data_IF_731593931658
#
_entry.id   IF_731593931658
#
_cell.length_a   1.000
_cell.length_b   1.000
_cell.length_c   1.000
_cell.angle_alpha   90.00
_cell.angle_beta   90.00
_cell.angle_gamma   90.00
#
_symmetry.space_group_name_H-M   'P 1'
#
loop_
_entity.id
_entity.type
_entity.pdbx_description
1 polymer ?
#
# COMPACT_ATOMS: atom_id res chain seq x y z
N UNK A 1 18.19 31.12 -0.98
CA UNK A 1 17.20 29.86 -1.14
C UNK A 1 17.68 28.84 -2.11
N UNK A 2 17.96 27.43 -1.40
CA UNK A 2 18.82 26.09 -2.12
C UNK A 2 17.40 25.77 -3.05
N UNK A 3 18.39 25.92 -3.82
CA UNK A 3 17.92 25.17 -5.21
C UNK A 3 17.44 23.77 -5.37
N UNK A 4 15.95 23.56 -4.43
CA UNK A 4 15.83 22.02 -4.67
C UNK A 4 15.40 21.38 -5.71
N UNK A 5 16.68 21.17 -6.51
CA UNK A 5 16.67 20.57 -7.74
C UNK A 5 16.35 18.38 -7.08
N UNK A 6 15.77 18.34 -8.51
CA UNK A 6 15.74 17.12 -7.92
C UNK A 6 16.76 15.97 -8.06
N UNK A 7 17.67 16.44 -8.13
CA UNK A 7 19.27 15.70 -7.72
C UNK A 7 19.83 15.37 -6.42
N UNK A 8 18.43 15.98 -5.39
CA UNK A 8 18.61 16.07 -4.20
C UNK A 8 18.48 14.81 -3.59
N UNK A 9 19.15 13.87 -3.05
CA UNK A 9 19.28 12.34 -2.67
C UNK A 9 17.62 12.43 -1.24
N UNK A 10 17.64 13.45 -0.83
CA UNK A 10 16.74 13.35 -0.08
C UNK A 10 15.24 13.85 -0.33
N UNK A 11 14.79 14.30 -1.69
CA UNK A 11 14.24 14.90 -2.68
C UNK A 11 13.81 13.62 -3.48
N UNK A 12 14.72 12.88 -3.81
CA UNK A 12 14.69 11.39 -4.89
C UNK A 12 14.19 10.89 -3.45
N UNK A 13 14.68 10.48 -2.55
CA UNK A 13 13.77 9.10 -1.35
C UNK A 13 12.59 9.48 -1.59
N UNK A 14 12.02 10.99 -1.23
CA UNK A 14 10.61 10.97 -1.19
C UNK A 14 9.97 11.04 -2.17
N UNK A 15 10.14 10.83 -3.30
CA UNK A 15 9.90 10.87 -4.80
C UNK A 15 9.15 8.92 -4.63
N UNK A 16 10.30 8.64 -4.38
CA UNK A 16 10.76 6.85 -4.91
C UNK A 16 9.32 6.17 -3.44
N UNK A 17 9.96 6.51 -2.37
CA UNK A 17 8.75 6.14 -1.05
C UNK A 17 7.42 6.28 -1.55
N UNK A 18 7.01 7.82 -2.33
CA UNK A 18 5.67 7.92 -2.57
C UNK A 18 5.37 6.85 -3.60
N UNK A 19 6.37 6.64 -4.51
CA UNK A 19 5.73 5.80 -5.80
C UNK A 19 5.30 4.56 -5.51
N UNK A 20 6.54 3.80 -4.40
CA UNK A 20 6.52 2.49 -4.12
C UNK A 20 5.18 2.30 -2.99
N UNK A 21 4.80 3.36 -2.31
CA UNK A 21 3.61 3.47 -1.49
C UNK A 21 2.55 3.35 -2.29
N UNK A 22 2.07 4.31 -3.87
CA UNK A 22 0.80 4.33 -4.54
C UNK A 22 0.70 3.11 -5.04
N UNK A 23 1.69 2.50 -5.53
CA UNK A 23 2.02 1.41 -6.55
C UNK A 23 1.49 0.27 -5.06
N UNK A 24 1.60 0.12 -4.39
CA UNK A 24 1.42 -0.91 -2.98
C UNK A 24 -0.43 -0.58 -2.80
N UNK A 25 -0.76 0.43 -2.67
CA UNK A 25 -1.68 0.87 -2.41
C UNK A 25 -2.76 0.32 -3.77
N UNK A 26 -2.37 1.14 -4.61
CA UNK A 26 -3.11 0.64 -5.83
C UNK A 26 -3.32 -0.93 -6.11
N UNK A 27 -2.01 -2.00 -5.95
CA UNK A 27 -2.02 -3.35 -6.23
C UNK A 27 -3.10 -3.88 -5.03
N UNK A 28 -2.91 -3.55 -3.62
CA UNK A 28 -3.78 -4.26 -2.34
C UNK A 28 -5.32 -4.19 -2.70
N UNK A 29 -5.91 -2.70 -3.57
CA UNK A 29 -6.97 -2.49 -3.97
C UNK A 29 -7.23 -3.71 -5.36
N UNK A 30 -6.73 -3.65 -6.04
CA UNK A 30 -6.85 -4.89 -6.97
C UNK A 30 -6.90 -6.08 -6.13
N UNK A 31 -5.71 -6.67 -5.82
CA UNK A 31 -5.90 -7.86 -5.24
C UNK A 31 -7.17 -8.43 -3.89
N UNK A 32 -7.40 -7.65 -3.52
CA UNK A 32 -8.73 -7.33 -2.65
C UNK A 32 -9.76 -7.17 -3.69
N UNK A 33 -10.01 -6.82 -4.26
CA UNK A 33 -11.16 -7.02 -5.20
C UNK A 33 -10.82 -8.68 -5.83
N UNK A 34 -10.47 -8.80 -6.47
CA UNK A 34 -10.06 -10.36 -6.76
C UNK A 34 -10.31 -11.06 -6.18
N UNK A 35 -10.01 -11.27 -4.73
CA UNK A 35 -10.38 -11.86 -3.43
C UNK A 35 -11.64 -11.91 -2.87
N UNK A 36 -12.44 -10.79 -3.10
CA UNK A 36 -13.68 -10.70 -2.82
C UNK A 36 -14.29 -11.43 -3.84
N UNK A 37 -14.38 -11.11 -5.30
CA UNK A 37 -15.03 -12.40 -6.72
C UNK A 37 -14.72 -13.60 -6.02
N UNK A 38 -13.45 -13.85 -5.89
CA UNK A 38 -13.32 -15.67 -5.13
C UNK A 38 -13.85 -16.26 -3.99
N UNK A 39 -14.27 -15.24 -3.22
CA UNK A 39 -15.05 -15.77 -1.96
C UNK A 39 -16.39 -15.44 -2.40
N UNK A 40 -17.48 -14.79 -3.17
CA UNK A 40 -18.95 -14.99 -3.48
C UNK A 40 -18.76 -16.12 -4.67
N UNK A 41 -17.20 -16.30 -5.72
CA UNK A 41 -17.68 -17.78 -6.37
C UNK A 41 -17.90 -18.81 -5.41
N UNK A 42 -17.03 -19.07 -3.82
CA UNK A 42 -16.92 -20.49 -3.53
C UNK A 42 -17.94 -20.34 -2.46
N UNK A 43 -18.96 -19.03 -2.45
CA UNK A 43 -19.89 -18.95 -1.80
C UNK A 43 -20.99 -19.81 -2.14
N UNK A 44 -20.99 -19.66 -3.36
CA UNK A 44 -22.12 -19.67 -4.06
C UNK A 44 -22.09 -21.25 -4.65
N UNK A 45 -20.89 -21.83 -5.15
CA UNK A 45 -20.71 -23.29 -5.15
C UNK A 45 -19.22 -23.69 -5.29
N UNK A 46 -18.74 -24.27 -4.82
CA UNK A 46 -17.32 -24.65 -4.91
C UNK A 46 -16.78 -25.80 -5.77
N UNK A 47 -16.96 -25.07 -6.79
CA UNK A 47 -17.06 -26.43 -8.26
C UNK A 47 -16.38 -26.96 -8.58
N UNK A 48 -14.84 -26.86 -8.06
CA UNK A 48 -13.41 -27.37 -7.72
C UNK A 48 -12.26 -27.27 -7.04
N UNK A 49 -11.50 -28.36 -6.65
CA UNK A 49 -10.38 -28.37 -5.54
C UNK A 49 -9.52 -26.93 -5.97
N UNK A 50 -9.17 -26.76 -7.02
CA UNK A 50 -8.72 -25.51 -8.03
C UNK A 50 -9.01 -23.83 -7.39
N UNK A 51 -10.42 -24.22 -7.35
CA UNK A 51 -10.74 -22.39 -6.51
C UNK A 51 -10.59 -22.40 -5.14
N UNK A 52 -10.30 -23.48 -4.26
CA UNK A 52 -9.92 -23.58 -3.20
C UNK A 52 -8.58 -22.76 -3.27
N UNK A 53 -7.70 -23.36 -3.83
CA UNK A 53 -6.20 -23.21 -3.93
C UNK A 53 -5.61 -21.53 -4.11
N UNK A 54 -6.67 -21.62 -5.75
CA UNK A 54 -6.56 -19.89 -5.77
C UNK A 54 -6.83 -19.02 -4.68
N UNK A 55 -8.17 -18.98 -4.35
CA UNK A 55 -8.90 -18.15 -3.18
C UNK A 55 -7.42 -18.28 -1.86
N UNK A 56 -6.76 -19.39 -1.62
CA UNK A 56 -5.71 -19.61 -0.18
C UNK A 56 -4.51 -18.74 -0.77
N UNK A 57 -4.16 -18.52 -2.45
CA UNK A 57 -3.15 -17.78 -3.02
C UNK A 57 -3.22 -16.66 -2.97
N UNK A 58 -4.95 -16.19 -3.46
CA UNK A 58 -5.50 -14.71 -3.71
C UNK A 58 -5.19 -13.97 -1.88
N UNK A 59 -5.80 -14.92 -1.01
CA UNK A 59 -5.30 -14.40 0.53
C UNK A 59 -3.81 -14.32 0.76
N UNK A 60 -3.33 -14.77 0.31
CA UNK A 60 -1.79 -14.85 0.95
C UNK A 60 -1.48 -13.41 -0.18
N UNK A 61 -1.50 -13.37 -0.68
CA UNK A 61 -0.95 -12.13 -1.93
C UNK A 61 -1.70 -10.99 -1.00
N UNK A 62 -2.78 -11.14 -0.92
CA UNK A 62 -3.31 -9.82 -0.38
C UNK A 62 -2.86 -9.25 0.65
N UNK A 63 -2.53 -10.47 1.78
CA UNK A 63 -2.03 -9.92 2.94
C UNK A 63 -1.00 -10.01 2.91
N UNK A 64 0.34 -10.14 2.29
CA UNK A 64 1.58 -10.18 1.98
C UNK A 64 1.10 -8.31 1.48
N UNK A 65 1.03 -7.92 0.53
CA UNK A 65 0.66 -6.45 0.25
C UNK A 65 0.52 -5.65 1.34
N UNK A 66 -0.78 -6.28 1.72
CA UNK A 66 -1.37 -5.16 3.13
C UNK A 66 -0.10 -4.75 3.88
N UNK A 67 0.62 -5.58 4.47
CA UNK A 67 2.08 -5.66 5.36
C UNK A 67 3.13 -4.82 4.44
N UNK A 68 3.40 -5.14 3.45
CA UNK A 68 3.94 -4.36 2.59
C UNK A 68 3.77 -2.76 2.49
N UNK A 69 2.55 -2.45 2.19
CA UNK A 69 1.76 -1.32 2.21
C UNK A 69 2.36 -0.47 3.92
N UNK A 70 1.78 -1.29 4.54
CA UNK A 70 1.97 -0.91 6.20
C UNK A 70 3.05 -0.36 6.28
N UNK A 71 4.31 -1.44 6.16
CA UNK A 71 5.54 -1.02 6.57
C UNK A 71 5.91 0.00 5.44
N UNK A 72 5.74 0.12 4.31
CA UNK A 72 6.07 1.90 3.64
C UNK A 72 5.29 2.97 4.32
N UNK A 73 4.25 2.76 4.74
CA UNK A 73 3.77 3.89 5.18
C UNK A 73 4.28 4.30 6.40
N UNK A 74 4.39 3.72 7.40
CA UNK A 74 5.45 4.02 8.41
C UNK A 74 6.82 4.17 8.25
N UNK A 75 7.61 3.57 7.51
CA UNK A 75 8.30 4.44 6.82
C UNK A 75 8.52 5.43 6.46
N UNK A 76 7.49 6.03 5.01
CA UNK A 76 7.58 7.13 4.79
C UNK A 76 7.08 8.35 5.72
N UNK A 77 6.32 7.74 7.03
CA UNK A 77 5.52 8.58 7.95
C UNK A 77 7.24 8.95 8.64
N UNK A 78 7.47 7.95 9.05
CA UNK A 78 8.67 8.71 9.73
C UNK A 78 10.01 9.18 9.03
N UNK A 79 9.92 9.12 7.86
CA UNK A 79 11.01 9.58 6.88
C UNK A 79 10.36 11.00 6.84
N UNK A 80 9.25 11.10 6.93
CA UNK A 80 8.56 12.42 7.24
C UNK A 80 8.57 13.45 8.09
N UNK A 81 8.61 12.60 9.28
CA UNK A 81 9.21 13.25 10.63
C UNK A 81 10.25 13.98 10.19
N UNK A 82 11.56 13.14 10.37
CA UNK A 82 12.51 13.28 10.27
C UNK A 82 13.14 14.36 9.59
N UNK A 83 12.71 15.04 8.56
CA UNK A 83 12.62 15.70 7.27
C UNK A 83 11.85 17.49 7.44
N UNK A 84 11.95 17.56 9.17
CA UNK A 84 10.61 18.79 9.13
C UNK A 84 11.61 20.33 8.46
N UNK A 85 12.53 19.99 7.68
CA UNK A 85 13.40 21.30 6.91
C UNK A 85 12.27 21.52 5.66
N UNK A 86 11.70 20.02 5.02
CA UNK A 86 11.69 20.27 4.12
C UNK A 86 9.54 19.82 3.73
N UNK A 87 9.01 20.13 4.92
CA UNK A 87 7.73 20.39 5.42
C UNK A 87 6.92 21.42 4.47
N UNK A 88 7.71 22.19 3.61
CA UNK A 88 7.32 23.51 2.90
C UNK A 88 7.08 22.95 1.31
N UNK A 89 8.03 21.56 1.23
CA UNK A 89 8.24 21.15 -0.21
C UNK A 89 6.55 20.46 -1.16
N UNK A 90 6.84 20.95 -2.38
CA UNK A 90 6.13 20.56 -3.21
C UNK A 90 5.61 18.39 -2.72
N UNK A 91 6.86 18.27 -2.29
CA UNK A 91 7.27 16.48 -2.49
C UNK A 91 6.62 15.95 -0.82
N UNK A 92 6.81 16.83 0.26
CA UNK A 92 6.05 16.18 1.28
C UNK A 92 4.44 16.64 0.85
N UNK A 93 4.19 17.50 0.52
CA UNK A 93 2.38 17.94 0.04
C UNK A 93 1.90 16.39 -0.85
N UNK A 94 2.69 15.77 -1.33
CA UNK A 94 2.21 14.55 -2.39
C UNK A 94 2.90 13.51 -1.35
N UNK A 95 3.64 13.24 -1.01
CA UNK A 95 3.58 12.10 0.21
C UNK A 95 2.94 12.33 1.67
N UNK A 96 1.96 13.55 1.84
CA UNK A 96 0.79 13.54 2.91
C UNK A 96 -0.08 13.18 1.90
N UNK A 97 -0.61 13.34 0.41
CA UNK A 97 -1.58 12.96 -0.10
C UNK A 97 -1.71 11.39 -0.28
N UNK A 98 -0.52 10.90 -0.06
CA UNK A 98 -0.20 9.64 -0.84
C UNK A 98 -0.12 8.44 0.73
N UNK A 99 -0.19 9.33 1.72
CA UNK A 99 0.17 8.38 3.28
C UNK A 99 -1.52 8.54 3.20
N UNK A 100 -2.48 9.38 3.05
CA UNK A 100 -3.84 9.71 3.05
C UNK A 100 -4.34 8.49 2.59
N UNK A 101 -4.23 8.44 1.04
CA UNK A 101 -4.94 7.36 0.00
C UNK A 101 -4.25 5.87 0.55
N UNK A 102 -2.80 5.53 1.18
CA UNK A 102 -2.44 4.43 1.45
C UNK A 102 -3.48 3.66 2.93
N UNK A 103 -3.05 5.13 4.02
CA UNK A 103 -4.27 4.39 5.09
C UNK A 103 -5.88 4.64 5.11
N UNK A 104 -5.94 5.12 3.80
CA UNK A 104 -7.74 4.51 3.21
C UNK A 104 -7.62 3.34 3.23
N UNK A 105 -6.73 2.65 2.04
CA UNK A 105 -6.89 1.69 1.73
C UNK A 105 -6.44 0.51 2.41
N UNK A 106 -5.22 1.40 3.24
CA UNK A 106 -5.11 -0.17 4.41
C UNK A 106 -6.40 -0.59 5.11
N UNK A 107 -7.13 0.77 5.24
CA UNK A 107 -8.81 0.25 6.70
C UNK A 107 -9.75 -0.24 5.50
N UNK A 108 -10.03 -0.46 4.18
CA UNK A 108 -11.00 -0.25 3.46
C UNK A 108 -10.28 -2.07 2.98
N UNK A 109 -9.13 -2.45 2.88
CA UNK A 109 -9.13 -3.73 2.19
C UNK A 109 -8.42 -4.21 3.43
N UNK A 110 -8.94 -4.50 4.98
CA UNK A 110 -9.17 -5.19 5.73
C UNK A 110 -8.28 -6.33 5.79
N UNK A 111 -7.33 -6.79 6.79
CA UNK A 111 -6.45 -7.73 6.47
C UNK A 111 -7.78 -8.80 7.19
N UNK A 112 -7.82 -10.03 6.41
CA UNK A 112 -9.15 -10.96 6.83
C UNK A 112 -8.70 -11.61 7.97
N UNK A 113 -7.77 -11.91 9.03
CA UNK A 113 -7.46 -12.07 9.93
C UNK A 113 -7.62 -13.81 10.09
N UNK A 114 -6.81 -14.63 11.18
CA UNK A 114 -5.73 -13.89 12.23
C UNK A 114 -4.34 -12.91 11.47
N UNK A 115 -3.61 -12.11 12.20
CA UNK A 115 -2.66 -12.27 12.55
C UNK A 115 -1.89 -13.18 13.57
N UNK A 116 -1.05 -14.48 13.47
CA UNK A 116 -0.98 -15.30 14.52
C UNK A 116 -0.57 -14.76 15.77
#
# INVERSE_FOLDING_TARGET
MLRRNNADPVIRQFILRTAVLNYLGKSLREQYNEYFILTVKIGSAPELPTDSELFELQRLKTSATHRLLMREYQELLAYMMDKSDLWDSPEYFKAKAALGAAIHNLRVCAPTTPLD
#
